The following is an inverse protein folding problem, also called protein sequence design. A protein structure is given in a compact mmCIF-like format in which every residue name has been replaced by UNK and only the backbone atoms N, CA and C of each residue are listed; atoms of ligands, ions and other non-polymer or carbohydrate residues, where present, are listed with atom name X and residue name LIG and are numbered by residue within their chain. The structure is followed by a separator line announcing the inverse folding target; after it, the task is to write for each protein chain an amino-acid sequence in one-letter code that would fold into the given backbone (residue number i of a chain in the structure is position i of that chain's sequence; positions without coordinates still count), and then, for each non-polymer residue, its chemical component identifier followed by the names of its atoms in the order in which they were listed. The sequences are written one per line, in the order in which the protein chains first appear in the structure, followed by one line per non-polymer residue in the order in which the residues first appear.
data_IF_141377258743
#
_entry.id   IF_141377258743
#
_cell.length_a   1.000
_cell.length_b   1.000
_cell.length_c   1.000
_cell.angle_alpha   90.00
_cell.angle_beta   90.00
_cell.angle_gamma   90.00
#
_symmetry.space_group_name_H-M   'P 1'
#
loop_
_entity.id
_entity.type
_entity.pdbx_description
1 polymer ?
#
# COMPACT_ATOMS: atom_id res chain seq x y z
N UNK A 1 -69.83 -28.84 -32.48
CA UNK A 1 -68.46 -28.64 -32.55
C UNK A 1 -67.31 -27.91 -32.47
N UNK A 2 -67.61 -26.84 -32.74
CA UNK A 2 -67.11 -25.23 -33.48
C UNK A 2 -67.01 -25.27 -31.19
N UNK A 3 -67.68 -25.05 -30.71
CA UNK A 3 -67.51 -24.77 -28.90
C UNK A 3 -66.85 -26.16 -28.34
N UNK A 4 -66.37 -26.81 -28.85
CA UNK A 4 -65.76 -28.00 -28.30
C UNK A 4 -64.25 -27.84 -28.77
N UNK A 5 -63.75 -27.17 -29.68
CA UNK A 5 -62.52 -26.71 -30.26
C UNK A 5 -62.32 -25.65 -29.57
N UNK A 6 -63.09 -24.69 -29.14
CA UNK A 6 -63.01 -23.43 -28.20
C UNK A 6 -62.75 -23.61 -27.10
N UNK A 7 -63.06 -24.73 -26.50
CA UNK A 7 -62.69 -25.26 -24.83
C UNK A 7 -62.28 -25.83 -24.94
N UNK A 8 -61.50 -26.60 -25.82
CA UNK A 8 -60.60 -27.72 -25.94
C UNK A 8 -59.18 -26.60 -26.35
N UNK A 9 -59.13 -25.53 -26.74
CA UNK A 9 -58.31 -24.63 -26.97
C UNK A 9 -58.12 -23.84 -25.88
N UNK A 10 -58.80 -23.29 -25.13
CA UNK A 10 -59.18 -23.02 -24.32
C UNK A 10 -58.38 -23.36 -23.02
N UNK A 11 -58.52 -24.37 -22.49
CA UNK A 11 -57.41 -25.83 -21.69
C UNK A 11 -56.50 -25.39 -21.92
N UNK A 12 -55.89 -25.68 -22.92
CA UNK A 12 -53.89 -25.98 -23.79
C UNK A 12 -53.73 -24.25 -23.69
N UNK A 13 -54.36 -23.33 -23.49
CA UNK A 13 -53.41 -22.08 -23.59
C UNK A 13 -53.42 -22.06 -21.86
N UNK A 14 -54.69 -22.30 -21.16
CA UNK A 14 -54.59 -21.95 -19.90
C UNK A 14 -53.57 -22.95 -19.33
N UNK A 15 -53.40 -24.43 -19.57
CA UNK A 15 -52.00 -25.10 -19.38
C UNK A 15 -50.79 -24.23 -19.63
N UNK A 16 -50.33 -24.33 -20.85
CA UNK A 16 -49.52 -23.39 -21.10
C UNK A 16 -49.19 -22.05 -20.34
N UNK A 17 -49.91 -21.27 -19.81
CA UNK A 17 -49.96 -20.41 -19.16
C UNK A 17 -49.31 -20.95 -17.46
N UNK A 18 -49.85 -21.65 -17.06
CA UNK A 18 -49.63 -22.32 -15.93
C UNK A 18 -48.46 -23.45 -16.01
N UNK A 19 -47.89 -23.87 -16.79
CA UNK A 19 -46.86 -24.23 -16.81
C UNK A 19 -45.70 -23.47 -16.62
N UNK A 20 -45.75 -22.17 -17.60
CA UNK A 20 -45.12 -21.39 -17.85
C UNK A 20 -44.84 -20.49 -16.34
N UNK A 21 -45.93 -20.00 -15.52
CA UNK A 21 -45.86 -19.38 -14.00
C UNK A 21 -44.65 -20.17 -13.62
N UNK A 22 -45.25 -21.74 -13.25
CA UNK A 22 -44.32 -22.68 -12.43
C UNK A 22 -42.46 -22.39 -12.95
N UNK A 23 -42.44 -22.67 -14.52
CA UNK A 23 -41.65 -22.67 -14.58
C UNK A 23 -40.28 -21.34 -14.48
N UNK A 24 -41.37 -20.27 -14.60
CA UNK A 24 -40.75 -19.11 -14.34
C UNK A 24 -40.36 -18.31 -12.75
N UNK A 25 -41.36 -19.28 -12.14
CA UNK A 25 -40.84 -18.78 -10.41
C UNK A 25 -40.11 -20.15 -10.21
N UNK A 26 -39.84 -21.28 -10.34
CA UNK A 26 -38.62 -21.68 -10.32
C UNK A 26 -37.46 -21.59 -10.91
N UNK A 27 -37.40 -20.60 -12.16
CA UNK A 27 -35.71 -19.65 -12.71
C UNK A 27 -35.64 -18.95 -11.40
N UNK A 28 -36.85 -17.89 -11.12
CA UNK A 28 -36.06 -17.05 -10.19
C UNK A 28 -36.09 -17.22 -8.65
N UNK A 29 -36.59 -18.30 -8.24
CA UNK A 29 -36.51 -19.05 -6.99
C UNK A 29 -34.32 -19.44 -6.91
N UNK A 30 -34.15 -20.16 -8.22
CA UNK A 30 -32.78 -20.88 -8.42
C UNK A 30 -31.84 -19.11 -8.33
N UNK A 31 -32.48 -18.16 -9.52
CA UNK A 31 -31.36 -17.08 -9.51
C UNK A 31 -31.10 -16.15 -7.61
N UNK A 32 -32.50 -15.96 -7.32
CA UNK A 32 -32.13 -15.29 -6.42
C UNK A 32 -31.03 -16.36 -4.81
N UNK A 33 -31.21 -17.68 -5.17
CA UNK A 33 -30.43 -18.52 -4.31
C UNK A 33 -29.45 -18.29 -4.50
N UNK A 34 -28.94 -18.11 -6.00
CA UNK A 34 -27.14 -17.72 -6.62
C UNK A 34 -26.85 -16.86 -5.83
N UNK A 35 -27.39 -15.77 -5.61
CA UNK A 35 -27.22 -14.42 -5.97
C UNK A 35 -27.06 -14.44 -4.04
N UNK A 36 -27.94 -14.92 -3.37
CA UNK A 36 -27.91 -14.99 -1.65
C UNK A 36 -26.35 -15.74 -1.56
N UNK A 37 -26.08 -16.57 -2.02
CA UNK A 37 -24.85 -17.71 -2.08
C UNK A 37 -23.45 -16.96 -2.26
N UNK A 38 -23.64 -16.01 -3.53
CA UNK A 38 -22.76 -14.83 -3.84
C UNK A 38 -22.27 -14.14 -2.66
N UNK A 39 -23.57 -13.63 -2.63
CA UNK A 39 -23.41 -12.08 -1.65
C UNK A 39 -22.78 -12.65 -0.27
N UNK A 40 -23.31 -14.17 0.40
CA UNK A 40 -22.79 -14.88 1.91
C UNK A 40 -21.30 -14.57 1.60
N UNK A 41 -20.70 -15.40 0.29
CA UNK A 41 -19.51 -15.62 0.14
C UNK A 41 -18.59 -14.51 0.04
N UNK A 42 -19.04 -13.12 -0.35
CA UNK A 42 -18.73 -11.70 -0.34
C UNK A 42 -18.43 -11.60 1.17
N UNK A 43 -19.71 -11.35 2.05
CA UNK A 43 -19.28 -10.89 3.47
C UNK A 43 -18.62 -11.85 4.67
N UNK A 44 -17.90 -13.14 3.65
CA UNK A 44 -17.70 -14.12 4.46
C UNK A 44 -18.22 -14.78 5.28
N UNK A 45 -19.62 -14.74 5.78
CA UNK A 45 -20.74 -15.52 6.11
C UNK A 45 -21.03 -16.73 5.33
N UNK A 46 -20.61 -17.86 5.54
CA UNK A 46 -21.02 -18.96 4.77
C UNK A 46 -22.48 -19.56 5.86
N UNK A 47 -23.27 -19.54 5.58
CA UNK A 47 -24.73 -20.07 6.27
C UNK A 47 -24.65 -21.65 5.39
N UNK A 48 -25.54 -22.49 6.34
CA UNK A 48 -25.65 -23.80 6.31
C UNK A 48 -27.03 -23.98 5.26
N UNK A 49 -27.09 -23.62 4.04
CA UNK A 49 -27.88 -23.62 2.78
C UNK A 49 -28.38 -25.04 3.04
N UNK A 50 -29.71 -25.63 3.67
CA UNK A 50 -30.65 -26.75 3.30
C UNK A 50 -30.64 -26.55 1.76
N UNK A 51 -30.33 -28.44 1.66
CA UNK A 51 -29.90 -28.47 0.31
C UNK A 51 -31.21 -29.12 -0.37
N UNK A 52 -31.68 -28.90 -1.46
CA UNK A 52 -33.12 -29.33 -2.37
C UNK A 52 -33.29 -30.23 -3.09
N UNK A 53 -33.70 -31.36 -3.67
CA UNK A 53 -33.58 -32.67 -4.20
C UNK A 53 -33.58 -32.13 -5.24
N UNK A 54 -34.30 -31.52 -6.16
CA UNK A 54 -34.43 -30.69 -7.41
C UNK A 54 -32.90 -30.81 -8.71
N UNK A 55 -33.36 -31.04 -9.21
CA UNK A 55 -32.51 -31.33 -10.83
C UNK A 55 -31.47 -29.91 -10.99
N UNK A 56 -31.19 -29.07 -10.02
CA UNK A 56 -30.49 -27.96 -9.70
C UNK A 56 -29.12 -28.14 -8.79
N UNK A 57 -29.64 -29.04 -8.23
CA UNK A 57 -28.51 -29.28 -6.81
C UNK A 57 -27.13 -29.91 -7.01
N UNK A 58 -27.02 -29.89 -8.29
CA UNK A 58 -25.79 -30.17 -8.83
C UNK A 58 -24.99 -29.44 -8.89
N UNK A 59 -25.25 -27.90 -9.77
CA UNK A 59 -24.95 -27.17 -10.03
C UNK A 59 -24.68 -26.30 -8.70
N UNK A 60 -25.56 -26.17 -7.66
CA UNK A 60 -25.58 -25.25 -5.98
C UNK A 60 -24.66 -26.20 -5.15
N UNK A 61 -24.42 -27.36 -5.64
CA UNK A 61 -23.18 -28.40 -4.55
C UNK A 61 -22.21 -27.89 -5.53
N UNK A 62 -22.06 -27.67 -6.64
CA UNK A 62 -20.53 -27.48 -7.22
C UNK A 62 -20.34 -25.95 -6.80
N UNK A 63 -21.15 -25.17 -7.30
CA UNK A 63 -20.89 -23.69 -7.06
C UNK A 63 -20.33 -23.31 -5.20
N UNK A 64 -21.41 -24.06 -4.34
CA UNK A 64 -21.02 -24.04 -3.06
C UNK A 64 -19.63 -24.91 -3.10
N UNK A 65 -19.29 -25.75 -3.07
CA UNK A 65 -17.86 -26.47 -3.11
C UNK A 65 -16.74 -25.50 -3.67
N UNK A 66 -16.98 -25.15 -4.77
CA UNK A 66 -15.68 -24.31 -5.02
C UNK A 66 -16.32 -22.32 -4.04
N UNK A 67 -17.10 -22.14 -3.47
CA UNK A 67 -16.83 -20.77 -2.86
C UNK A 67 -16.43 -21.20 -1.40
N UNK A 68 -16.71 -22.56 -1.10
CA UNK A 68 -16.10 -23.08 0.31
C UNK A 68 -14.33 -23.56 0.09
N UNK A 69 -14.15 -23.65 -0.97
CA UNK A 69 -12.35 -24.07 -1.45
C UNK A 69 -11.92 -22.81 -1.47
N UNK A 70 -12.33 -21.50 -2.02
CA UNK A 70 -11.72 -20.53 -2.43
C UNK A 70 -11.79 -19.81 -1.06
N UNK A 71 -12.86 -19.59 -0.34
CA UNK A 71 -12.71 -18.89 1.48
C UNK A 71 -11.92 -19.73 1.99
N UNK A 72 -11.72 -21.43 2.01
CA UNK A 72 -10.42 -22.24 2.89
C UNK A 72 -9.23 -21.48 2.50
N UNK A 73 -9.18 -21.51 1.15
CA UNK A 73 -7.78 -20.80 0.15
C UNK A 73 -7.38 -19.68 0.78
N UNK A 74 -8.30 -18.39 0.68
CA UNK A 74 -8.05 -17.08 1.56
C UNK A 74 -8.25 -17.20 2.70
N UNK A 75 -8.57 -17.84 3.43
CA UNK A 75 -8.06 -18.02 4.79
C UNK A 75 -7.09 -18.31 5.33
N UNK A 76 -6.44 -19.30 4.74
CA UNK A 76 -5.13 -20.66 5.04
C UNK A 76 -4.24 -19.45 4.72
N UNK A 77 -4.48 -18.35 3.34
CA UNK A 77 -3.69 -17.84 2.88
C UNK A 77 -3.10 -16.53 3.82
N UNK A 78 -4.42 -15.82 4.06
CA UNK A 78 -4.51 -15.28 5.39
C UNK A 78 -3.62 -15.47 6.26
N UNK A 79 -4.32 -16.79 7.18
CA UNK A 79 -3.26 -17.07 8.28
C UNK A 79 -1.87 -17.21 8.10
N UNK A 80 -1.38 -17.88 6.95
CA UNK A 80 -0.15 -18.10 6.75
C UNK A 80 1.12 -16.50 6.70
N UNK A 81 0.33 -15.39 5.88
CA UNK A 81 0.34 -13.93 5.75
C UNK A 81 0.98 -13.63 7.12
N UNK A 82 -0.29 -13.85 8.53
CA UNK A 82 -0.30 -13.48 9.57
C UNK A 82 1.30 -13.95 10.33
N UNK A 83 1.48 -15.48 10.63
CA UNK A 83 2.44 -15.82 10.35
C UNK A 83 3.76 -16.01 10.26
N UNK A 84 3.61 -15.40 9.12
CA UNK A 84 4.83 -15.01 8.27
C UNK A 84 5.66 -13.58 9.13
N UNK A 85 4.48 -12.45 9.09
CA UNK A 85 4.42 -11.57 9.31
C UNK A 85 5.07 -11.17 11.26
N UNK A 86 4.32 -11.96 12.12
CA UNK A 86 4.60 -12.27 13.33
C UNK A 86 6.18 -12.68 13.74
N UNK A 87 6.32 -13.59 12.58
CA UNK A 87 8.23 -14.69 12.71
C UNK A 87 8.83 -12.78 12.54
N UNK A 88 8.81 -12.38 11.26
CA UNK A 88 9.45 -11.34 10.90
C UNK A 88 9.48 -10.20 12.04
N UNK A 89 8.50 -9.81 12.40
CA UNK A 89 8.58 -9.09 13.49
C UNK A 89 9.64 -9.23 14.67
N UNK A 90 9.23 -10.66 14.93
CA UNK A 90 9.67 -11.42 16.03
C UNK A 90 11.52 -11.06 16.14
N UNK A 91 11.63 -11.47 14.86
CA UNK A 91 13.25 -12.00 14.17
C UNK A 91 13.71 -9.89 14.32
N UNK A 92 13.16 -9.25 13.53
CA UNK A 92 13.27 -7.79 13.52
C UNK A 92 14.01 -7.19 14.97
N UNK A 93 12.93 -7.70 16.20
CA UNK A 93 12.83 -7.32 17.27
C UNK A 93 14.12 -7.93 18.42
N UNK A 94 14.63 -9.38 17.80
CA UNK A 94 15.38 -9.67 18.36
C UNK A 94 17.18 -9.44 18.22
N UNK A 95 16.98 -9.30 17.12
CA UNK A 95 18.49 -8.14 15.98
C UNK A 95 18.60 -7.00 16.63
N UNK A 96 17.68 -6.16 16.86
CA UNK A 96 17.69 -4.83 16.87
C UNK A 96 18.93 -4.70 18.14
N UNK A 97 18.27 -5.56 19.42
CA UNK A 97 19.30 -5.48 20.18
C UNK A 97 20.96 -5.85 20.65
N UNK A 98 21.08 -6.82 19.55
CA UNK A 98 22.78 -7.02 19.72
C UNK A 98 23.59 -5.71 18.21
N UNK A 99 22.68 -5.43 17.25
CA UNK A 99 22.94 -4.07 16.66
C UNK A 99 23.21 -3.23 17.43
N UNK A 100 22.26 -2.83 18.29
CA UNK A 100 22.62 -1.10 18.84
C UNK A 100 23.45 -1.83 19.98
N UNK A 101 24.11 -2.57 20.18
CA UNK A 101 25.25 -3.49 21.19
C UNK A 101 26.40 -3.31 20.08
N UNK A 102 26.93 -3.48 19.28
CA UNK A 102 27.64 -3.60 18.58
C UNK A 102 28.08 -1.88 18.18
N UNK A 103 27.34 -1.30 17.56
CA UNK A 103 27.06 0.31 17.44
C UNK A 103 27.82 0.86 18.23
N UNK A 104 27.30 0.97 19.79
CA UNK A 104 27.77 1.09 21.02
C UNK A 104 29.25 0.79 21.25
N UNK A 105 29.16 -0.22 20.94
CA UNK A 105 30.73 -1.16 21.08
C UNK A 105 31.91 -0.47 20.12
N UNK A 106 31.15 0.25 19.00
CA UNK A 106 32.27 0.57 17.62
C UNK A 106 32.61 1.94 18.49
N UNK A 107 31.44 3.00 18.66
CA UNK A 107 31.41 4.66 19.01
C UNK A 107 32.73 4.44 19.89
N UNK A 108 32.74 3.65 21.08
CA UNK A 108 33.89 3.34 21.77
C UNK A 108 34.87 3.09 21.96
N UNK A 109 35.30 2.30 20.79
CA UNK A 109 36.14 1.71 20.06
C UNK A 109 36.71 2.84 19.17
N UNK A 110 36.04 3.67 18.52
CA UNK A 110 36.18 4.97 18.14
C UNK A 110 37.29 6.24 18.92
N UNK A 111 36.59 6.20 20.02
CA UNK A 111 36.91 7.49 20.79
C UNK A 111 38.13 7.06 21.44
N UNK A 112 38.68 5.42 21.58
CA UNK A 112 40.17 5.24 22.47
C UNK A 112 40.90 4.46 21.92
N UNK A 113 40.53 4.32 20.27
CA UNK A 113 42.22 3.92 19.84
C UNK A 113 41.92 4.16 18.08
N UNK A 114 43.24 5.31 17.93
CA UNK A 114 43.01 6.15 16.63
C UNK A 114 43.96 5.05 15.60
N UNK A 115 44.56 3.87 15.72
CA UNK A 115 45.09 3.10 14.62
C UNK A 115 43.83 2.56 13.44
N UNK A 116 42.58 2.21 13.81
CA UNK A 116 41.86 1.36 13.41
C UNK A 116 40.69 2.30 13.19
N UNK A 117 40.37 3.29 13.16
CA UNK A 117 39.33 4.37 12.80
C UNK A 117 39.00 4.14 11.46
N UNK A 118 39.14 3.74 10.08
CA UNK A 118 38.90 3.18 9.14
C UNK A 118 38.05 2.08 9.16
N UNK A 119 38.64 0.55 9.78
CA UNK A 119 37.93 -0.22 10.35
C UNK A 119 35.87 -0.05 11.13
N UNK A 120 36.65 1.18 12.09
CA UNK A 120 35.74 0.85 12.65
C UNK A 120 34.56 1.83 12.34
N UNK A 121 34.96 2.55 11.44
CA UNK A 121 33.73 3.17 10.70
C UNK A 121 32.90 2.41 9.96
N UNK A 122 33.25 1.49 8.56
CA UNK A 122 33.23 0.63 8.28
C UNK A 122 32.11 -0.33 9.15
N UNK A 123 32.16 -0.79 10.39
CA UNK A 123 31.70 -1.25 10.89
C UNK A 123 30.49 -0.55 11.66
N UNK A 124 30.25 0.75 12.16
CA UNK A 124 29.67 1.55 12.66
C UNK A 124 28.71 1.68 11.01
N UNK A 125 29.06 1.53 10.03
CA UNK A 125 28.42 1.95 8.68
C UNK A 125 27.41 1.00 8.59
N UNK A 126 28.21 -0.22 8.28
CA UNK A 126 27.15 -1.75 8.22
C UNK A 126 25.90 -2.07 9.18
N UNK A 127 26.32 -1.10 10.90
CA UNK A 127 25.50 -1.55 11.26
C UNK A 127 24.07 -0.69 11.18
N UNK A 128 24.40 0.70 11.14
CA UNK A 128 23.71 1.56 10.60
C UNK A 128 22.61 0.96 9.24
N UNK A 129 23.52 0.20 8.41
CA UNK A 129 23.02 -0.35 7.44
C UNK A 129 21.51 -1.56 8.09
N UNK A 130 21.73 -1.96 8.66
CA UNK A 130 21.53 -3.35 9.23
C UNK A 130 20.28 -2.48 10.33
N UNK A 131 20.45 -1.81 10.87
CA UNK A 131 19.43 -1.03 12.13
C UNK A 131 18.30 -0.34 11.15
N UNK A 132 18.09 0.11 9.59
CA UNK A 132 17.43 0.34 8.34
C UNK A 132 16.92 -0.28 8.39
N UNK A 133 17.60 -1.56 7.54
CA UNK A 133 17.04 -2.56 7.06
C UNK A 133 16.13 -3.04 8.35
N UNK A 134 15.74 -3.58 9.63
CA UNK A 134 15.20 -4.48 10.42
C UNK A 134 14.10 -3.39 10.61
N UNK A 135 14.33 -2.06 10.95
CA UNK A 135 13.32 -0.85 11.31
C UNK A 135 12.29 -1.00 10.21
N UNK A 136 12.89 -0.72 8.89
CA UNK A 136 11.87 -0.79 7.62
C UNK A 136 11.14 -2.08 7.70
N UNK A 137 11.58 -3.40 7.45
CA UNK A 137 11.37 -4.43 7.84
C UNK A 137 10.18 -4.78 8.96
N UNK A 138 10.22 -4.32 9.92
CA UNK A 138 9.13 -4.26 10.82
C UNK A 138 7.94 -2.94 10.26
N UNK A 139 8.36 -2.34 9.89
CA UNK A 139 7.13 -1.12 9.30
C UNK A 139 6.58 -1.81 8.42
N UNK A 140 7.22 -2.67 7.44
CA UNK A 140 6.51 -2.90 6.11
C UNK A 140 5.68 -4.32 6.92
N UNK A 141 6.00 -5.17 8.01
CA UNK A 141 5.20 -6.50 8.38
C UNK A 141 3.93 -5.58 9.12
N UNK A 142 4.11 -4.35 10.14
CA UNK A 142 2.84 -3.92 10.61
C UNK A 142 1.98 -3.24 9.40
N UNK A 143 2.40 -3.23 8.40
CA UNK A 143 1.91 -2.09 6.98
C UNK A 143 0.54 -3.71 6.79
N UNK A 144 1.74 -4.29 6.25
CA UNK A 144 0.87 -5.89 5.55
C UNK A 144 0.02 -6.63 6.87
N UNK A 145 0.23 -6.43 7.98
CA UNK A 145 -0.80 -7.12 9.28
C UNK A 145 -1.85 -6.79 9.12
N UNK A 146 -2.15 -5.69 8.62
CA UNK A 146 -3.62 -4.38 8.60
C UNK A 146 -3.33 -3.90 9.82
N UNK A 147 -2.38 -4.00 11.02
CA UNK A 147 -2.29 -4.20 12.33
C UNK A 147 -2.24 -2.52 12.53
N UNK A 148 -1.77 -1.82 11.86
CA UNK A 148 -1.83 -0.40 11.43
C UNK A 148 -3.19 0.10 10.96
N UNK A 149 -4.09 0.07 11.93
CA UNK A 149 -5.08 1.32 11.72
C UNK A 149 -4.82 2.49 11.83
N UNK A 150 -4.76 2.94 10.44
CA UNK A 150 -4.80 4.82 9.95
C UNK A 150 -5.49 5.27 10.32
N UNK A 151 -4.55 5.82 11.31
CA UNK A 151 -5.55 7.46 11.93
C UNK A 151 -6.15 8.23 11.36
N UNK A 152 -7.20 8.28 10.48
CA UNK A 152 -7.11 9.71 9.80
C UNK A 152 -7.72 10.73 10.83
N UNK A 153 -6.90 11.92 10.59
CA UNK A 153 -7.60 12.82 10.96
C UNK A 153 -7.31 14.17 10.25
N UNK A 154 -8.59 15.42 10.50
CA UNK A 154 -7.89 16.72 9.55
C UNK A 154 -7.15 17.38 10.03
N UNK A 155 -5.86 17.44 9.00
CA UNK A 155 -4.36 18.21 9.74
C UNK A 155 -4.13 19.73 8.60
N UNK A 156 -3.93 20.11 8.76
CA UNK A 156 -3.02 21.42 7.99
C UNK A 156 -1.74 20.85 6.93
N UNK A 157 -1.68 20.84 6.40
CA UNK A 157 -0.65 20.45 5.20
C UNK A 157 0.76 21.16 5.75
N UNK A 158 0.64 22.40 6.18
CA UNK A 158 2.32 22.69 6.43
C UNK A 158 2.41 22.82 7.91
N UNK A 159 1.55 21.64 8.63
CA UNK A 159 2.13 21.25 10.04
C UNK A 159 3.17 19.99 9.27
N UNK A 160 2.68 18.97 8.57
CA UNK A 160 2.95 17.92 8.02
C UNK A 160 4.86 18.35 7.11
N UNK A 161 4.40 19.15 6.16
CA UNK A 161 5.90 19.88 5.34
C UNK A 161 6.44 20.80 5.73
N UNK A 162 6.43 21.18 7.26
CA UNK A 162 7.68 21.34 8.31
C UNK A 162 8.27 21.05 8.64
N UNK A 163 7.41 19.47 9.34
CA UNK A 163 8.20 18.34 10.15
C UNK A 163 8.88 17.21 9.05
N UNK A 164 8.34 17.51 7.96
CA UNK A 164 9.48 16.94 6.84
C UNK A 164 10.95 17.90 6.67
N UNK A 165 10.32 19.30 5.96
CA UNK A 165 11.84 19.78 6.34
C UNK A 165 12.43 20.21 7.65
N UNK A 166 11.99 20.10 9.43
CA UNK A 166 12.76 20.02 9.93
C UNK A 166 13.71 18.89 10.25
N UNK A 167 13.10 17.71 9.51
CA UNK A 167 13.77 16.08 9.81
C UNK A 167 15.02 15.91 8.83
N UNK A 168 14.88 16.78 7.49
CA UNK A 168 15.90 16.63 6.45
C UNK A 168 16.84 18.34 6.86
N UNK A 169 16.17 18.39 7.06
CA UNK A 169 16.72 20.20 7.14
C UNK A 169 19.24 20.27 7.33
N UNK A 170 19.43 19.48 8.36
CA UNK A 170 20.48 19.33 9.07
C UNK A 170 21.48 18.52 7.35
N UNK A 171 20.88 17.24 7.05
CA UNK A 171 21.11 16.59 6.29
C UNK A 171 21.19 17.51 4.48
N UNK A 172 20.44 18.45 4.65
CA UNK A 172 20.08 19.53 3.09
C UNK A 172 21.20 20.01 3.57
N UNK A 173 21.28 20.93 4.66
CA UNK A 173 22.25 21.77 4.59
C UNK A 173 24.00 20.93 4.75
N UNK A 174 24.08 19.87 5.17
CA UNK A 174 25.59 19.56 4.75
C UNK A 174 26.04 19.03 3.37
N UNK A 175 24.50 19.17 2.29
CA UNK A 175 25.25 19.44 1.40
C UNK A 175 25.35 20.03 0.33
N UNK A 176 24.88 21.54 1.26
CA UNK A 176 24.39 22.63 0.21
C UNK A 176 23.37 22.17 -0.11
N UNK A 177 22.13 22.08 -0.75
CA UNK A 177 20.72 21.69 -1.03
C UNK A 177 19.99 22.81 -0.46
N UNK A 178 19.15 23.58 -1.31
CA UNK A 178 18.40 24.11 -0.96
C UNK A 178 16.64 23.98 -0.62
N UNK A 179 16.56 23.56 0.22
CA UNK A 179 15.40 22.70 0.69
C UNK A 179 14.14 23.55 1.20
N UNK A 180 13.21 23.88 -0.23
CA UNK A 180 12.33 24.85 0.27
C UNK A 180 11.05 24.05 0.30
N UNK A 181 10.42 24.29 1.17
CA UNK A 181 8.59 24.20 1.71
C UNK A 181 7.90 25.31 1.02
N UNK A 182 7.07 25.36 0.33
CA UNK A 182 6.23 26.42 -0.19
C UNK A 182 4.70 26.45 1.69
N UNK A 183 4.96 27.57 1.54
CA UNK A 183 3.44 28.18 2.42
C UNK A 183 2.17 27.59 2.28
N UNK A 184 0.84 26.93 2.86
CA UNK A 184 -0.11 26.55 1.87
C UNK A 184 -0.79 26.44 3.80
N UNK A 185 -2.40 26.98 3.41
CA UNK A 185 -3.52 26.30 4.04
C UNK A 185 -4.29 25.24 4.34
N UNK A 186 -4.08 24.37 2.72
CA UNK A 186 -4.77 23.45 2.22
C UNK A 186 -4.60 22.61 3.92
N UNK A 187 -6.16 21.77 3.47
CA UNK A 187 -6.57 20.66 5.11
C UNK A 187 -6.32 19.46 4.04
N UNK A 188 -5.90 18.15 4.71
CA UNK A 188 -6.42 16.94 4.37
C UNK A 188 -6.50 15.66 5.43
N UNK A 189 -7.16 15.05 5.13
CA UNK A 189 -7.87 14.05 6.15
C UNK A 189 -6.78 13.04 5.85
N UNK A 190 -5.72 12.81 6.58
CA UNK A 190 -4.38 11.70 6.37
C UNK A 190 -4.05 11.15 7.86
N UNK A 191 -3.46 10.16 8.41
CA UNK A 191 -2.48 9.79 9.67
C UNK A 191 -1.05 10.59 9.34
N UNK A 192 -0.94 11.67 10.17
CA UNK A 192 0.28 12.87 10.07
C UNK A 192 1.31 11.75 10.07
N UNK A 193 1.37 11.07 11.10
CA UNK A 193 2.54 10.47 11.10
C UNK A 193 2.88 9.52 10.22
N UNK A 194 1.95 8.80 9.58
CA UNK A 194 2.43 7.99 8.53
C UNK A 194 2.70 8.56 7.18
N UNK A 195 2.42 9.78 6.88
CA UNK A 195 2.54 10.87 5.74
C UNK A 195 3.70 11.52 5.85
N UNK A 196 3.94 11.79 6.95
CA UNK A 196 5.62 12.25 7.25
C UNK A 196 6.45 11.09 7.10
N UNK A 197 6.41 9.83 7.24
CA UNK A 197 7.13 8.90 6.82
C UNK A 197 7.45 8.89 5.28
N UNK A 198 6.14 9.01 4.55
CA UNK A 198 6.00 8.61 3.25
C UNK A 198 6.96 9.81 2.72
N UNK A 199 6.46 11.01 2.81
CA UNK A 199 7.37 12.23 2.39
C UNK A 199 8.45 12.27 2.47
N UNK A 200 9.03 12.11 4.28
CA UNK A 200 10.19 11.80 4.55
C UNK A 200 10.71 10.95 3.75
N UNK A 201 10.83 9.57 3.28
CA UNK A 201 11.14 8.75 2.34
C UNK A 201 11.58 9.53 0.88
N UNK A 202 10.62 10.19 0.10
CA UNK A 202 10.58 10.83 -0.82
C UNK A 202 11.90 12.20 -0.88
N UNK A 203 12.04 12.91 -0.20
CA UNK A 203 12.65 14.18 0.07
C UNK A 203 13.91 13.45 0.36
N UNK A 204 14.28 12.32 1.44
CA UNK A 204 15.72 11.90 1.40
C UNK A 204 16.01 11.22 0.75
N UNK A 205 15.22 10.58 -0.67
CA UNK A 205 15.81 10.46 -2.15
C UNK A 205 16.31 11.68 -2.86
N UNK A 206 15.20 12.95 -2.84
CA UNK A 206 15.35 14.11 -3.40
C UNK A 206 17.25 14.76 -3.05
N UNK A 207 17.18 14.70 -1.69
CA UNK A 207 18.45 15.18 -0.90
C UNK A 207 19.50 14.30 -1.40
N UNK A 208 19.68 12.95 -1.35
CA UNK A 208 20.10 12.13 -1.64
C UNK A 208 21.06 12.46 -3.31
N UNK A 209 19.86 12.23 -4.06
CA UNK A 209 20.53 12.31 -5.13
C UNK A 209 20.24 13.64 -6.35
N UNK A 210 20.57 14.70 -5.65
CA UNK A 210 20.73 16.13 -5.97
C UNK A 210 22.40 16.35 -5.50
N UNK A 211 22.67 16.98 -6.57
CA UNK A 211 24.20 17.16 -6.64
C UNK A 211 24.04 18.77 -5.28
N UNK A 212 25.65 18.61 -5.02
CA UNK A 212 25.70 19.45 -4.23
C UNK A 212 25.35 20.95 -4.88
N UNK A 213 24.79 21.74 -4.12
CA UNK A 213 24.30 22.97 -4.24
C UNK A 213 22.76 23.31 -5.13
N UNK A 214 22.55 21.91 -5.17
CA UNK A 214 21.39 21.67 -5.96
C UNK A 214 19.64 22.75 -5.05
N UNK A 215 18.98 21.95 -6.27
CA UNK A 215 17.67 22.37 -5.23
C UNK A 215 16.43 21.28 -5.04
N UNK A 216 15.67 21.14 -3.88
CA UNK A 216 14.62 20.46 -3.39
C UNK A 216 13.09 21.64 -2.98
N UNK A 217 12.05 21.16 -3.89
CA UNK A 217 11.28 22.35 -3.44
C UNK A 217 10.07 21.21 -3.39
N UNK A 218 9.19 21.29 -2.33
CA UNK A 218 8.24 20.74 -1.83
C UNK A 218 6.68 21.87 -1.53
N UNK A 219 5.77 21.62 -2.79
CA UNK A 219 4.68 22.07 -3.00
C UNK A 219 3.74 21.43 -2.80
N UNK A 220 2.41 21.71 -2.22
CA UNK A 220 1.29 21.40 -2.29
C UNK A 220 0.19 22.11 -3.04
N UNK A 221 -0.75 21.38 -4.19
CA UNK A 221 -1.92 21.94 -4.37
C UNK A 221 -3.31 21.14 -4.25
N UNK A 222 -4.33 21.90 -4.11
CA UNK A 222 -5.17 21.26 -3.92
C UNK A 222 -6.21 21.36 -5.38
N UNK A 223 -6.77 20.25 -5.96
CA UNK A 223 -8.04 20.66 -6.95
C UNK A 223 -9.10 19.99 -6.54
N UNK A 224 -10.68 19.76 -7.18
CA UNK A 224 -11.62 19.28 -6.93
C UNK A 224 -11.88 18.05 -6.04
N UNK A 225 -11.22 17.08 -6.18
CA UNK A 225 -10.73 15.52 -5.96
C UNK A 225 -9.66 15.24 -4.81
N UNK A 226 -8.34 15.68 -5.20
CA UNK A 226 -7.30 15.29 -4.61
C UNK A 226 -6.47 16.99 -3.83
N UNK A 227 -6.05 16.50 -2.94
CA UNK A 227 -4.53 17.24 -2.47
C UNK A 227 -3.19 16.56 -3.40
N UNK A 228 -2.74 17.32 -3.89
CA UNK A 228 -1.51 16.83 -4.65
C UNK A 228 -0.18 17.69 -3.72
N UNK A 229 0.39 16.48 -3.65
CA UNK A 229 1.98 16.99 -3.02
C UNK A 229 3.15 17.20 -3.97
N UNK A 230 4.23 17.58 -4.45
CA UNK A 230 5.05 17.71 -5.31
C UNK A 230 6.30 17.48 -4.64
N UNK A 231 7.32 16.45 -4.40
CA UNK A 231 8.58 16.92 -4.12
C UNK A 231 9.29 16.84 -5.22
N UNK A 232 10.07 18.16 -5.66
CA UNK A 232 10.89 18.37 -6.98
C UNK A 232 12.01 18.54 -6.67
N UNK A 233 12.92 17.83 -7.69
CA UNK A 233 14.56 17.66 -7.10
C UNK A 233 15.07 18.11 -8.99
N UNK A 234 15.88 18.68 -8.82
CA UNK A 234 17.22 18.87 -10.14
C UNK A 234 18.08 17.90 -10.42
N UNK A 235 17.94 16.89 -9.32
CA UNK A 235 18.97 15.80 -9.46
C UNK A 235 19.16 15.30 -10.87
N UNK A 236 19.51 14.04 -10.41
CA UNK A 236 20.48 13.18 -11.45
C UNK A 236 19.20 12.59 -12.49
N UNK A 237 18.03 12.66 -11.90
CA UNK A 237 16.80 12.14 -12.69
C UNK A 237 16.81 10.54 -13.39
N UNK A 238 15.50 10.04 -13.92
CA UNK A 238 15.57 8.46 -13.68
C UNK A 238 15.09 8.10 -14.95
N UNK A 239 15.82 6.94 -15.52
CA UNK A 239 15.38 6.49 -16.42
C UNK A 239 14.00 6.23 -17.48
N UNK A 240 13.47 6.21 -17.96
CA UNK A 240 11.52 5.93 -18.54
C UNK A 240 11.46 4.30 -18.25
N UNK A 241 12.53 3.69 -18.33
CA UNK A 241 12.58 2.04 -18.02
C UNK A 241 12.31 1.80 -16.56
N UNK A 242 13.29 2.76 -16.00
CA UNK A 242 13.49 2.26 -14.55
C UNK A 242 12.28 2.45 -13.18
N UNK A 243 11.22 4.12 -14.30
CA UNK A 243 10.51 4.63 -13.57
C UNK A 243 9.11 3.45 -12.66
N UNK A 244 8.99 2.19 -13.24
CA UNK A 244 7.94 1.07 -13.08
C UNK A 244 8.72 0.36 -12.14
N UNK A 245 9.84 0.48 -11.92
CA UNK A 245 11.06 -0.63 -11.22
C UNK A 245 10.78 0.37 -9.76
N UNK A 246 11.10 1.42 -9.71
CA UNK A 246 11.88 2.36 -8.66
C UNK A 246 11.07 2.29 -7.22
N UNK A 247 9.78 1.82 -7.34
CA UNK A 247 8.72 1.16 -6.22
C UNK A 247 8.83 0.14 -5.80
N UNK A 248 9.89 -1.19 -6.49
CA UNK A 248 9.75 -2.49 -6.12
C UNK A 248 10.47 -2.73 -4.75
N UNK A 249 11.19 -3.73 -4.05
CA UNK A 249 11.24 -3.89 -2.77
C UNK A 249 12.51 -4.37 -3.48
N UNK A 250 14.08 -3.86 -2.47
CA UNK A 250 15.21 -3.42 -2.98
C UNK A 250 15.79 -3.37 -4.41
N UNK A 251 15.02 -2.59 -4.61
CA UNK A 251 15.04 -2.19 -6.04
C UNK A 251 16.18 -0.96 -6.08
N UNK A 252 17.22 -0.77 -6.82
CA UNK A 252 18.14 0.50 -7.01
C UNK A 252 18.77 0.01 -8.47
N UNK A 253 18.55 1.31 -9.13
CA UNK A 253 19.50 1.60 -10.19
C UNK A 253 20.83 0.99 -10.07
N UNK A 254 21.28 0.71 -11.23
CA UNK A 254 23.36 0.56 -11.45
C UNK A 254 24.31 1.83 -11.59
N UNK A 255 22.83 2.81 -12.08
CA UNK A 255 23.81 4.08 -12.26
C UNK A 255 24.07 4.99 -10.79
N UNK A 256 23.25 4.29 -9.58
CA UNK A 256 23.56 4.92 -7.82
C UNK A 256 23.56 3.83 -7.95
N UNK A 257 24.89 2.57 -7.97
CA UNK A 257 24.88 1.43 -6.65
C UNK A 257 25.91 1.87 -5.38
N UNK A 258 26.51 2.84 -5.89
CA UNK A 258 27.58 3.40 -4.73
C UNK A 258 26.96 4.45 -3.89
N UNK A 259 25.85 4.80 -4.40
CA UNK A 259 25.02 5.40 -3.16
C UNK A 259 24.66 4.55 -1.94
N UNK A 260 24.90 5.22 -0.86
CA UNK A 260 24.00 4.58 0.59
C UNK A 260 22.78 4.34 0.20
N UNK A 261 21.81 3.36 0.81
CA UNK A 261 21.01 3.15 0.90
C UNK A 261 20.24 1.77 0.38
N UNK A 262 19.11 0.63 0.55
CA UNK A 262 18.66 -0.16 0.32
C UNK A 262 17.66 -0.71 -0.33
N UNK A 263 17.33 0.36 -0.57
CA UNK A 263 15.79 0.60 -1.93
C UNK A 263 14.72 -0.26 -1.57
N UNK A 264 14.23 0.42 -0.12
CA UNK A 264 12.97 0.16 0.62
C UNK A 264 12.22 1.05 0.57
N UNK A 265 12.36 2.18 0.67
CA UNK A 265 12.29 4.03 1.30
C UNK A 265 11.05 4.05 -0.09
N UNK A 266 11.11 3.99 -0.94
CA UNK A 266 10.25 4.28 -2.34
C UNK A 266 9.01 3.23 -1.64
N UNK A 267 9.26 2.15 -2.05
CA UNK A 267 8.05 1.17 -2.17
C UNK A 267 7.43 1.27 -0.53
N UNK A 268 7.79 1.62 0.60
CA UNK A 268 7.50 1.99 2.24
C UNK A 268 6.49 3.40 1.75
N UNK A 269 6.97 3.98 1.47
CA UNK A 269 6.24 5.63 0.73
C UNK A 269 5.00 5.13 -0.20
N UNK A 270 4.91 4.38 -0.96
CA UNK A 270 3.87 3.83 -1.90
C UNK A 270 3.05 3.21 -1.06
N UNK A 271 3.12 2.03 -0.40
CA UNK A 271 2.29 1.62 0.62
C UNK A 271 2.11 1.98 1.38
N UNK A 272 2.30 3.03 2.31
CA UNK A 272 1.97 4.57 3.11
C UNK A 272 0.83 5.08 2.26
N UNK A 273 0.78 5.59 1.03
CA UNK A 273 0.42 6.22 0.58
C UNK A 273 -1.01 5.89 0.03
N UNK A 274 -1.10 4.35 -0.59
CA UNK A 274 -2.22 3.43 -0.88
C UNK A 274 -2.90 3.00 0.46
N UNK A 275 -2.35 3.05 1.69
CA UNK A 275 -2.89 2.23 2.53
C UNK A 275 -3.97 3.91 3.22
N UNK A 276 -3.67 4.94 2.59
CA UNK A 276 -4.46 6.22 2.68
C UNK A 276 -5.09 6.54 1.58
N UNK A 277 -5.31 5.47 0.66
CA UNK A 277 -6.50 5.67 -0.27
C UNK A 277 -5.56 6.65 -1.66
N UNK A 278 -4.85 7.33 -0.93
CA UNK A 278 -3.85 7.69 -2.27
C UNK A 278 -3.09 7.48 -3.12
N UNK A 279 -2.35 8.08 -4.11
CA UNK A 279 -1.67 7.19 -5.44
C UNK A 279 -0.51 8.24 -5.45
N UNK A 280 0.75 7.95 -6.26
CA UNK A 280 1.72 8.17 -6.28
C UNK A 280 2.22 8.28 -7.91
N UNK A 281 2.47 9.50 -8.36
CA UNK A 281 3.04 9.55 -9.84
C UNK A 281 4.14 10.11 -9.61
N UNK A 282 5.48 9.59 -10.74
CA UNK A 282 6.60 10.40 -10.82
C UNK A 282 6.85 10.53 -12.04
N UNK A 283 7.19 11.74 -12.47
CA UNK A 283 8.14 12.37 -13.71
C UNK A 283 9.36 12.82 -13.56
N UNK A 284 10.45 12.25 -14.95
CA UNK A 284 11.74 12.37 -14.50
C UNK A 284 12.31 12.00 -15.77
N UNK A 285 13.40 13.16 -16.03
CA UNK A 285 14.08 13.08 -17.47
C UNK A 285 15.20 13.26 -16.86
N UNK A 286 16.29 12.28 -17.27
CA UNK A 286 17.96 12.29 -16.65
C UNK A 286 18.48 13.27 -17.04
N UNK A 287 19.36 13.70 -16.08
CA UNK A 287 20.03 14.63 -16.09
C UNK A 287 19.44 16.18 -15.71
N UNK A 288 17.78 16.00 -15.85
CA UNK A 288 17.20 17.04 -15.27
C UNK A 288 16.17 17.24 -14.09
N UNK A 289 16.41 16.10 -13.32
CA UNK A 289 15.80 16.12 -12.08
C UNK A 289 14.43 15.36 -12.40
N UNK A 290 13.78 15.46 -10.68
CA UNK A 290 12.64 14.38 -10.90
C UNK A 290 11.39 15.37 -10.11
N UNK A 291 10.18 15.11 -10.42
CA UNK A 291 9.21 15.15 -9.35
C UNK A 291 8.38 13.82 -9.06
N UNK A 292 8.52 13.90 -7.69
CA UNK A 292 7.29 12.83 -7.14
C UNK A 292 5.83 13.31 -6.95
N UNK A 293 5.10 13.40 -7.64
CA UNK A 293 3.78 13.32 -7.52
C UNK A 293 2.62 12.74 -6.06
N UNK A 294 2.84 13.30 -4.86
CA UNK A 294 1.70 12.57 -4.22
C UNK A 294 0.38 12.71 -4.07
N UNK A 295 -0.66 12.08 -4.56
CA UNK A 295 -2.04 12.72 -4.36
C UNK A 295 -3.08 11.68 -3.30
N UNK A 296 -3.45 12.24 -2.29
CA UNK A 296 -4.36 12.24 -1.31
C UNK A 296 -5.72 12.76 -1.82
N UNK A 297 -7.28 12.07 -1.11
CA UNK A 297 -8.31 12.24 -1.45
C UNK A 297 -8.64 13.07 -0.75
N UNK A 298 -9.11 14.00 -1.05
CA UNK A 298 -10.58 15.04 -0.26
C UNK A 298 -11.79 14.02 0.28
N UNK A 299 -11.48 14.25 1.44
CA UNK A 299 -13.16 13.78 2.05
C UNK A 299 -14.12 14.66 2.25
N UNK A 300 -14.95 14.67 0.71
CA UNK A 300 -15.98 15.81 1.41
C UNK A 300 -16.79 15.43 2.43
N UNK A 301 -16.64 16.96 3.36
CA UNK A 301 -17.43 16.58 4.54
C UNK A 301 -19.01 16.44 3.90
N UNK A 302 -19.35 15.39 4.77
CA UNK A 302 -20.97 15.16 4.41
C UNK A 302 -21.26 16.19 5.34
#
# INVERSE_FOLDING_TARGET
MIELIILIVGIFVLSGIFWHSIFYQKEKKLLNRLQQMLDCAIDGELERTEISEEKYSALENSMKQHLDSSFLARKNQQEQKEVIQKLISDIAHQTLTPISNLKIYGEILSETNHENQEEIATILEQTEKLDFLIQSLVKLSRMESGIIAVHTEDFEIRQMLESVRQQFAAKAREKNIDLRVCDTDIHVICDLKWMVEALGNIVDNAIKYTACGGNVQVKAEQNSFFVKIDIIDDGIGIEKEEIPKIFGRFYRSLSVADQPGVGIGLFLAREIIQAQKGYIKVTSEREKGSTFSVFLPISKKE
#
